data_IF_134482894483
#
_entry.id   IF_134482894483
#
_cell.length_a   1.000
_cell.length_b   1.000
_cell.length_c   1.000
_cell.angle_alpha   90.00
_cell.angle_beta   90.00
_cell.angle_gamma   90.00
#
_symmetry.space_group_name_H-M   'P 1'
#
loop_
_entity.id
_entity.type
_entity.pdbx_description
1 polymer ?
#
# COMPACT_ATOMS: atom_id res chain seq x y z
N UNK A 1 5.02 -2.69 -3.54
CA UNK A 1 5.24 -3.92 -4.84
C UNK A 1 6.22 -3.52 -6.21
N UNK A 2 6.03 -2.71 -6.97
CA UNK A 2 6.29 -2.13 -8.31
C UNK A 2 8.22 -1.69 -7.73
N UNK A 3 7.48 -0.57 -6.68
CA UNK A 3 8.88 0.08 -6.23
C UNK A 3 9.68 -0.68 -5.55
N UNK A 4 9.88 -2.00 -4.70
CA UNK A 4 10.53 -2.80 -4.68
C UNK A 4 11.28 -3.90 -5.58
N UNK A 5 10.53 -4.25 -6.37
CA UNK A 5 10.78 -5.14 -7.75
C UNK A 5 11.80 -3.85 -8.63
N UNK A 6 11.59 -2.53 -8.59
CA UNK A 6 12.61 -1.90 -9.72
C UNK A 6 13.74 -1.51 -8.63
N UNK A 7 14.04 -2.28 -7.13
CA UNK A 7 15.33 -2.06 -6.35
C UNK A 7 15.98 -3.76 -6.74
N UNK A 8 15.16 -4.25 -7.70
CA UNK A 8 15.74 -5.51 -8.02
C UNK A 8 16.54 -6.38 -9.17
N UNK A 9 15.42 -5.41 -9.98
CA UNK A 9 15.79 -5.57 -11.72
C UNK A 9 16.78 -5.04 -12.00
N UNK A 10 17.71 -5.56 -12.51
CA UNK A 10 19.01 -5.06 -13.40
C UNK A 10 18.62 -3.86 -14.67
N UNK A 11 18.89 -2.57 -14.33
CA UNK A 11 18.53 -1.30 -15.10
C UNK A 11 17.61 -0.47 -14.48
N UNK A 12 16.79 -1.62 -12.61
CA UNK A 12 16.25 -0.58 -11.79
C UNK A 12 14.60 0.08 -12.43
N UNK A 13 13.87 1.13 -12.36
CA UNK A 13 12.92 1.54 -12.59
C UNK A 13 12.94 1.88 -13.90
N UNK A 14 13.96 2.28 -14.87
CA UNK A 14 13.62 2.60 -16.07
C UNK A 14 13.52 1.45 -17.15
N UNK A 15 14.38 0.25 -16.49
CA UNK A 15 14.01 -0.60 -17.48
C UNK A 15 12.76 -1.75 -16.91
N UNK A 16 12.05 -1.54 -15.92
CA UNK A 16 10.47 -2.02 -15.58
C UNK A 16 9.75 -0.93 -16.58
N UNK A 17 9.77 0.41 -16.66
CA UNK A 17 9.16 1.11 -17.23
C UNK A 17 9.08 0.30 -19.18
N UNK A 18 10.13 0.25 -19.81
CA UNK A 18 10.47 -0.48 -20.60
C UNK A 18 9.88 -1.72 -20.94
N UNK A 19 9.59 -2.39 -19.71
CA UNK A 19 9.52 -3.82 -20.10
C UNK A 19 7.79 -4.12 -21.09
N UNK A 20 7.68 -4.90 -21.34
CA UNK A 20 6.47 -5.33 -22.61
C UNK A 20 5.18 -5.83 -20.99
N UNK A 21 3.98 -5.13 -21.51
CA UNK A 21 2.75 -5.38 -20.79
C UNK A 21 2.84 -7.24 -19.99
N UNK A 22 2.89 -8.09 -21.05
CA UNK A 22 3.12 -9.35 -20.83
C UNK A 22 4.29 -9.73 -19.96
N UNK A 23 5.54 -8.80 -19.57
CA UNK A 23 6.37 -9.02 -18.28
C UNK A 23 5.98 -8.94 -17.30
N UNK A 24 5.44 -7.60 -17.04
CA UNK A 24 4.96 -7.32 -16.07
C UNK A 24 3.87 -7.77 -15.40
N UNK A 25 2.77 -8.29 -16.21
CA UNK A 25 1.81 -9.00 -16.19
C UNK A 25 2.31 -10.31 -14.90
N UNK A 26 3.33 -10.83 -15.98
CA UNK A 26 3.76 -12.36 -15.48
C UNK A 26 4.55 -12.04 -14.39
N UNK A 27 5.06 -10.97 -13.85
CA UNK A 27 5.89 -10.29 -12.40
C UNK A 27 5.09 -10.51 -11.61
N UNK A 28 4.10 -9.77 -12.09
CA UNK A 28 2.76 -9.64 -10.94
C UNK A 28 2.52 -11.16 -10.14
N UNK A 29 1.98 -12.04 -11.70
CA UNK A 29 1.73 -13.38 -10.96
C UNK A 29 2.77 -13.95 -10.51
N UNK A 30 3.97 -14.46 -10.69
CA UNK A 30 4.97 -14.86 -9.78
C UNK A 30 5.24 -14.26 -8.72
N UNK A 31 4.99 -12.72 -8.37
CA UNK A 31 5.19 -12.24 -6.76
C UNK A 31 3.90 -12.98 -6.56
N UNK A 32 2.72 -13.23 -6.62
CA UNK A 32 1.67 -13.78 -6.29
C UNK A 32 1.76 -15.10 -5.85
N UNK A 33 2.61 -16.07 -6.69
CA UNK A 33 2.92 -17.31 -6.60
C UNK A 33 3.73 -17.70 -5.33
N UNK A 34 4.74 -16.63 -5.35
CA UNK A 34 6.02 -16.18 -4.21
C UNK A 34 6.06 -15.91 -3.08
N UNK A 35 4.22 -15.43 -2.94
CA UNK A 35 3.66 -15.01 -1.67
C UNK A 35 4.71 -15.36 -0.70
N UNK A 36 4.32 -14.78 0.58
CA UNK A 36 4.88 -15.28 1.88
C UNK A 36 3.40 -16.43 2.46
N UNK A 37 3.69 -17.39 2.68
CA UNK A 37 2.90 -18.67 2.79
C UNK A 37 3.43 -19.89 3.86
N UNK A 38 2.79 -19.66 5.10
CA UNK A 38 3.04 -20.66 5.63
C UNK A 38 2.61 -21.91 5.47
N UNK A 39 3.71 -23.04 4.91
CA UNK A 39 3.45 -24.17 4.09
C UNK A 39 3.93 -24.87 5.74
N UNK A 40 3.84 -24.97 6.70
CA UNK A 40 3.74 -26.08 8.28
C UNK A 40 2.66 -26.98 7.77
N UNK A 41 3.17 -28.04 7.75
CA UNK A 41 1.85 -29.17 7.24
C UNK A 41 1.25 -29.82 9.00
N UNK A 42 1.71 -29.25 9.74
CA UNK A 42 1.31 -28.94 11.19
C UNK A 42 -0.01 -27.84 10.69
N UNK A 43 -1.67 -28.77 11.24
CA UNK A 43 -2.62 -27.82 11.50
C UNK A 43 -2.42 -27.05 12.66
N UNK A 44 -1.93 -27.04 13.75
CA UNK A 44 -1.61 -26.60 14.57
C UNK A 44 -1.02 -25.36 15.19
N UNK A 45 -0.03 -25.40 13.85
CA UNK A 45 0.76 -24.51 14.27
C UNK A 45 1.16 -23.08 12.40
N UNK A 46 -0.02 -24.18 11.55
CA UNK A 46 -0.44 -23.06 10.67
C UNK A 46 -1.14 -21.57 10.95
N UNK A 47 -0.53 -20.91 10.31
CA UNK A 47 -0.95 -18.88 10.27
C UNK A 47 -2.72 -19.80 9.81
N UNK A 48 -3.26 -18.63 10.29
CA UNK A 48 -4.96 -18.88 9.86
C UNK A 48 -4.47 -18.05 8.15
N UNK A 49 -5.72 -17.68 7.70
CA UNK A 49 -5.95 -17.48 6.48
C UNK A 49 -6.21 -16.20 6.27
N UNK A 50 -5.33 -14.90 5.75
CA UNK A 50 -5.58 -13.92 6.13
C UNK A 50 -4.45 -12.69 6.73
N UNK A 51 -3.49 -13.72 7.55
CA UNK A 51 -2.59 -13.00 8.19
C UNK A 51 -1.02 -12.73 6.92
N UNK A 52 -0.59 -12.37 7.59
CA UNK A 52 0.46 -11.32 6.57
C UNK A 52 1.55 -12.74 6.03
N UNK A 53 1.40 -13.48 6.56
CA UNK A 53 2.50 -14.84 6.40
C UNK A 53 1.83 -15.92 5.67
N UNK A 54 0.22 -15.58 5.84
CA UNK A 54 -0.46 -16.37 4.59
C UNK A 54 -1.71 -15.58 4.41
N UNK A 55 -1.77 -15.13 3.30
CA UNK A 55 -2.74 -14.30 3.00
C UNK A 55 -3.77 -15.04 2.36
N UNK A 56 -3.40 -15.64 1.33
CA UNK A 56 -4.48 -16.54 0.74
C UNK A 56 -4.01 -17.53 -0.26
N UNK A 57 -5.05 -18.97 -0.17
CA UNK A 57 -4.75 -20.03 -0.42
C UNK A 57 -5.37 -20.46 -1.70
N UNK A 58 -5.26 -19.42 -2.78
CA UNK A 58 -5.54 -19.39 -3.96
C UNK A 58 -4.22 -19.43 -4.63
N UNK A 59 -4.22 -20.93 -5.50
CA UNK A 59 -3.04 -21.15 -6.40
C UNK A 59 -2.98 -20.10 -7.28
N UNK A 60 -2.08 -19.98 -7.96
CA UNK A 60 -2.04 -19.29 -8.90
C UNK A 60 -3.24 -19.35 -10.15
N UNK A 61 -3.42 -19.23 -11.20
CA UNK A 61 -4.88 -19.71 -11.61
C UNK A 61 -3.67 -20.56 -13.13
N UNK A 62 -2.45 -20.18 -12.97
CA UNK A 62 -1.94 -20.91 -14.25
C UNK A 62 -0.82 -22.15 -13.49
N UNK A 63 -0.85 -23.40 -14.33
CA UNK A 63 0.13 -24.42 -13.97
C UNK A 63 0.88 -23.56 -13.40
N UNK A 64 1.68 -24.10 -12.66
CA UNK A 64 3.01 -23.73 -12.48
C UNK A 64 4.39 -24.24 -13.31
N UNK A 65 3.73 -24.82 -14.79
CA UNK A 65 4.91 -24.98 -15.60
C UNK A 65 4.49 -24.20 -16.25
N UNK A 66 3.62 -23.67 -17.01
CA UNK A 66 3.60 -22.30 -17.81
C UNK A 66 4.10 -21.16 -17.05
N UNK A 67 3.70 -21.03 -15.97
CA UNK A 67 4.07 -19.69 -15.41
C UNK A 67 6.12 -20.20 -14.77
N UNK A 68 6.58 -21.31 -14.58
CA UNK A 68 8.14 -21.63 -14.57
C UNK A 68 8.68 -21.43 -16.34
N UNK A 69 7.63 -21.45 -16.97
CA UNK A 69 8.06 -21.57 -18.56
C UNK A 69 8.26 -19.82 -19.30
N UNK A 70 7.30 -19.89 -18.25
CA UNK A 70 7.48 -17.76 -18.79
C UNK A 70 8.62 -17.21 -18.15
N UNK A 71 8.69 -17.78 -16.70
CA UNK A 71 9.70 -16.99 -15.57
C UNK A 71 11.30 -17.94 -16.31
N UNK A 72 11.72 -18.57 -16.97
CA UNK A 72 12.76 -18.96 -17.63
C UNK A 72 13.04 -18.22 -18.61
N UNK A 73 11.72 -18.29 -19.67
CA UNK A 73 12.25 -17.84 -20.88
C UNK A 73 12.16 -16.21 -21.23
N UNK A 74 11.61 -15.38 -19.76
CA UNK A 74 12.21 -13.99 -19.31
C UNK A 74 12.65 -13.45 -18.81
N UNK A 75 14.00 -14.82 -17.94
CA UNK A 75 14.52 -14.16 -17.20
C UNK A 75 14.36 -13.31 -15.78
N UNK A 76 12.49 -13.72 -15.27
CA UNK A 76 12.01 -13.19 -14.78
C UNK A 76 12.42 -14.03 -13.03
N UNK A 77 13.21 -13.52 -11.90
CA UNK A 77 13.43 -14.26 -10.60
C UNK A 77 12.27 -13.45 -10.22
N UNK A 78 11.64 -14.54 -9.13
CA UNK A 78 11.03 -14.23 -7.78
C UNK A 78 12.02 -13.35 -7.27
N UNK A 79 11.47 -11.51 -6.61
CA UNK A 79 11.72 -11.21 -5.81
C UNK A 79 12.60 -11.57 -4.37
N UNK A 80 13.07 -11.54 -3.85
CA UNK A 80 13.48 -12.09 -2.73
C UNK A 80 13.06 -11.13 -1.87
N UNK A 81 12.17 -10.96 -0.54
CA UNK A 81 11.63 -10.49 0.24
C UNK A 81 12.63 -10.46 1.41
N UNK A 82 13.58 -10.59 0.72
CA UNK A 82 15.02 -10.34 1.85
C UNK A 82 15.80 -9.05 2.27
N UNK A 83 14.50 -7.80 1.05
CA UNK A 83 14.99 -6.63 2.10
C UNK A 83 14.77 -6.71 3.41
N UNK A 84 15.63 -6.34 4.30
CA UNK A 84 16.43 -6.32 5.89
C UNK A 84 15.53 -5.67 6.45
N UNK A 85 14.20 -5.38 6.31
CA UNK A 85 13.23 -4.52 6.67
C UNK A 85 12.57 -5.35 7.78
N UNK A 86 13.12 -5.72 9.31
CA UNK A 86 12.69 -6.29 10.29
C UNK A 86 11.26 -7.41 9.56
N UNK A 87 11.39 -8.52 9.24
CA UNK A 87 10.61 -9.69 9.15
C UNK A 87 10.26 -9.67 10.90
N UNK A 88 8.39 -9.59 10.56
CA UNK A 88 8.15 -9.66 12.07
C UNK A 88 8.24 -11.25 12.48
N UNK A 89 8.63 -10.80 13.93
CA UNK A 89 8.91 -12.11 14.76
C UNK A 89 7.08 -13.08 14.32
N UNK A 90 7.92 -14.00 13.73
CA UNK A 90 7.01 -15.22 14.01
C UNK A 90 5.89 -15.39 12.22
N UNK A 91 6.74 -14.51 11.04
CA UNK A 91 6.58 -15.18 9.68
C UNK A 91 7.64 -16.19 9.32
N UNK A 92 6.97 -17.75 9.11
CA UNK A 92 8.27 -18.34 8.17
C UNK A 92 9.14 -18.10 7.19
N UNK A 93 9.71 -18.38 7.11
CA UNK A 93 11.00 -17.54 6.06
C UNK A 93 11.05 -19.04 5.55
N UNK A 94 10.21 -19.33 4.98
CA UNK A 94 10.17 -20.96 3.96
C UNK A 94 9.88 -20.50 2.52
N UNK A 95 10.88 -19.78 2.18
CA UNK A 95 11.70 -19.87 0.39
C UNK A 95 10.45 -18.98 -0.38
N UNK A 96 9.18 -18.83 -0.15
CA UNK A 96 8.11 -17.95 -0.61
C UNK A 96 8.14 -16.60 0.37
N UNK A 97 9.10 -15.53 0.11
CA UNK A 97 9.32 -14.41 0.39
C UNK A 97 8.93 -13.13 0.35
N UNK A 98 7.67 -13.09 -0.75
CA UNK A 98 6.89 -12.05 -1.16
C UNK A 98 6.10 -11.63 -0.03
N UNK A 99 6.37 -10.51 0.29
CA UNK A 99 5.47 -9.19 1.35
C UNK A 99 4.92 -8.71 0.84
N UNK A 100 3.49 -8.31 0.00
CA UNK A 100 3.43 -6.79 -0.33
C UNK A 100 2.66 -5.84 1.04
N UNK A 101 3.21 -4.45 0.33
CA UNK A 101 2.38 -3.55 1.39
C UNK A 101 0.97 -3.86 1.78
N UNK A 102 0.68 -3.22 3.02
CA UNK A 102 -0.80 -3.38 3.64
C UNK A 102 -1.95 -2.75 2.42
N UNK A 103 -3.27 -2.66 2.48
CA UNK A 103 -4.23 -2.51 1.65
C UNK A 103 -4.30 -0.35 2.06
N UNK A 104 -3.60 -0.05 3.55
CA UNK A 104 -3.23 1.13 4.07
C UNK A 104 -2.58 2.17 2.99
N UNK A 105 -1.30 1.64 2.80
CA UNK A 105 -0.45 1.70 1.83
C UNK A 105 -1.70 2.57 0.38
N UNK A 106 -2.12 1.46 -0.06
CA UNK A 106 -2.90 2.19 -1.43
C UNK A 106 -3.78 2.99 -1.24
N UNK A 107 -4.72 3.22 0.63
CA UNK A 107 -5.70 3.87 0.46
C UNK A 107 -4.84 5.22 0.84
N UNK A 108 -3.95 5.36 1.07
CA UNK A 108 -2.74 6.75 1.26
C UNK A 108 -2.43 7.17 -0.09
N UNK A 109 -1.69 6.49 -0.71
CA UNK A 109 -1.38 6.62 -2.19
C UNK A 109 -2.52 7.00 -2.75
N UNK A 110 -3.82 6.92 -3.11
CA UNK A 110 -4.33 7.21 -3.66
C UNK A 110 -5.45 8.06 -3.62
N UNK A 111 -5.59 8.24 -2.09
CA UNK A 111 -6.09 9.78 -1.87
C UNK A 111 -4.70 11.38 -1.92
N UNK A 112 -4.07 10.67 -3.08
CA UNK A 112 -3.28 12.08 -3.81
C UNK A 112 -4.13 12.26 -4.77
N UNK A 113 -5.10 11.57 -5.12
CA UNK A 113 -5.50 11.91 -6.54
C UNK A 113 -4.62 11.14 -7.90
N UNK A 114 -3.89 10.74 -7.69
CA UNK A 114 -2.72 10.20 -9.04
C UNK A 114 -3.27 8.82 -9.41
N UNK A 115 -3.88 8.39 -9.38
CA UNK A 115 -4.75 7.46 -9.81
C UNK A 115 -5.77 8.01 -11.00
N UNK A 116 -6.51 9.09 -10.64
CA UNK A 116 -7.41 10.15 -11.18
C UNK A 116 -6.49 10.85 -12.50
N UNK A 117 -5.46 11.56 -12.05
CA UNK A 117 -4.69 12.27 -12.81
C UNK A 117 -3.78 11.60 -13.78
N UNK A 118 -3.17 10.14 -13.60
CA UNK A 118 -2.90 9.19 -14.95
C UNK A 118 -4.28 9.13 -15.45
N UNK A 119 -5.21 8.64 -15.07
CA UNK A 119 -5.86 8.30 -16.27
C UNK A 119 -6.36 9.79 -17.05
N UNK A 120 -6.79 10.39 -16.12
CA UNK A 120 -6.57 11.94 -17.42
C UNK A 120 -5.40 12.07 -18.21
N UNK A 121 -3.81 11.90 -17.95
CA UNK A 121 -2.84 11.94 -18.32
C UNK A 121 -2.87 10.65 -20.11
N UNK A 122 -3.52 9.30 -19.68
CA UNK A 122 -4.00 8.78 -20.62
C UNK A 122 -4.85 9.56 -21.90
N UNK A 123 -5.99 9.28 -20.74
CA UNK A 123 -7.02 10.48 -21.61
C UNK A 123 -6.48 11.47 -23.21
N UNK A 124 -5.73 12.46 -22.69
CA UNK A 124 -5.22 13.61 -23.02
C UNK A 124 -4.08 13.05 -24.12
N UNK A 125 -3.28 11.75 -23.81
CA UNK A 125 -2.41 10.98 -25.06
C UNK A 125 -3.47 10.34 -26.06
N UNK A 126 -4.38 9.94 -26.14
CA UNK A 126 -4.80 8.67 -26.48
C UNK A 126 -5.78 9.23 -27.48
N UNK A 127 -6.59 10.36 -26.45
CA UNK A 127 -7.91 11.02 -27.27
C UNK A 127 -7.29 13.04 -27.42
N UNK A 128 -6.53 13.33 -26.63
CA UNK A 128 -6.33 14.67 -26.32
C UNK A 128 -5.08 14.95 -27.44
N UNK A 129 -5.43 16.42 -28.26
CA UNK A 129 -3.64 17.06 -28.94
C UNK A 129 -3.14 17.46 -27.79
N UNK A 130 -3.82 17.92 -26.68
CA UNK A 130 -3.36 18.84 -25.47
C UNK A 130 -2.17 18.55 -24.93
N UNK A 131 -1.16 17.78 -24.85
CA UNK A 131 -0.20 17.64 -24.60
C UNK A 131 0.78 16.94 -25.42
N UNK A 132 0.67 17.09 -26.71
CA UNK A 132 1.45 16.72 -27.92
C UNK A 132 1.26 15.46 -28.22
N UNK A 133 2.60 15.44 -28.90
CA UNK A 133 3.30 13.42 -29.51
C UNK A 133 4.01 12.77 -28.28
N UNK A 134 3.70 11.98 -27.88
CA UNK A 134 4.26 10.90 -26.76
C UNK A 134 5.61 10.56 -27.38
N UNK A 135 6.72 10.83 -26.57
CA UNK A 135 8.32 10.18 -26.64
C UNK A 135 7.85 8.47 -26.82
N UNK A 136 8.93 8.19 -27.51
CA UNK A 136 8.87 5.91 -27.22
C UNK A 136 8.75 5.72 -25.95
N UNK A 137 9.69 6.56 -24.96
CA UNK A 137 9.44 5.62 -23.63
C UNK A 137 7.97 6.13 -22.83
N UNK A 138 7.63 7.33 -23.06
CA UNK A 138 6.03 7.59 -22.63
C UNK A 138 5.07 6.64 -23.50
N UNK A 139 5.39 6.05 -24.51
CA UNK A 139 4.54 5.84 -24.80
C UNK A 139 4.48 4.05 -24.70
N UNK A 140 5.39 3.15 -24.20
CA UNK A 140 5.67 2.50 -23.39
C UNK A 140 4.95 2.32 -22.43
N UNK A 141 5.14 3.60 -21.65
CA UNK A 141 4.42 3.81 -20.18
C UNK A 141 3.13 3.97 -20.22
N UNK A 142 2.64 4.44 -21.31
CA UNK A 142 1.06 4.77 -21.23
C UNK A 142 0.80 3.44 -22.08
N UNK A 143 1.39 2.57 -22.83
CA UNK A 143 0.63 1.24 -23.13
C UNK A 143 0.64 0.34 -21.80
N UNK A 144 1.74 0.21 -20.93
CA UNK A 144 1.91 -0.54 -20.16
C UNK A 144 1.06 -0.11 -18.94
N UNK A 145 0.26 1.46 -18.61
CA UNK A 145 -0.09 2.04 -17.18
C UNK A 145 -2.07 1.31 -17.90
N UNK A 146 -2.13 1.45 -19.31
CA UNK A 146 -3.40 0.85 -19.51
C UNK A 146 -3.80 -0.82 -19.41
N UNK A 147 -3.00 -1.32 -20.20
CA UNK A 147 -2.82 -2.81 -20.21
C UNK A 147 -3.14 -3.16 -18.57
N UNK A 148 -2.12 -2.44 -17.85
CA UNK A 148 -2.18 -3.08 -16.40
C UNK A 148 -3.54 -2.73 -15.37
N UNK A 149 -4.00 -1.57 -15.61
CA UNK A 149 -4.92 -1.19 -14.46
C UNK A 149 -6.18 -0.12 -15.10
N UNK A 150 -6.17 -0.17 -16.76
CA UNK A 150 -7.73 0.45 -16.94
C UNK A 150 -8.19 -0.64 -18.18
N UNK A 151 -7.59 -1.58 -19.01
CA UNK A 151 -7.86 -2.66 -19.78
C UNK A 151 -8.24 -3.38 -18.97
N UNK A 152 -8.98 -4.18 -19.75
CA UNK A 152 -9.82 -5.23 -19.26
C UNK A 152 -8.87 -6.70 -19.07
N UNK A 153 -8.56 -7.37 -17.63
CA UNK A 153 -7.18 -8.10 -17.36
C UNK A 153 -7.61 -9.50 -18.61
N UNK A 154 -6.58 -10.15 -18.71
CA UNK A 154 -6.75 -11.29 -19.13
C UNK A 154 -7.13 -12.16 -18.38
N UNK A 155 -8.34 -13.08 -19.28
CA UNK A 155 -8.58 -13.77 -17.95
C UNK A 155 -8.17 -15.06 -17.53
N UNK A 156 -8.36 -15.28 -16.24
CA UNK A 156 -7.95 -16.13 -15.23
C UNK A 156 -6.45 -15.40 -14.70
N UNK A 157 -6.24 -13.92 -14.92
CA UNK A 157 -5.36 -13.46 -14.03
C UNK A 157 -5.34 -13.15 -12.56
N UNK A 158 -4.86 -13.16 -11.95
CA UNK A 158 -4.97 -12.68 -10.35
C UNK A 158 -5.14 -11.32 -10.68
N UNK A 159 -4.57 -10.60 -11.20
CA UNK A 159 -5.33 -8.99 -10.87
C UNK A 159 -6.87 -8.64 -11.67
N UNK A 160 -7.22 -9.71 -12.21
CA UNK A 160 -8.86 -10.00 -12.46
C UNK A 160 -9.80 -10.10 -11.69
N UNK A 161 -10.19 -8.72 -11.14
CA UNK A 161 -10.63 -8.42 -9.76
C UNK A 161 -12.10 -8.03 -10.49
N UNK A 162 -12.26 -7.72 -12.00
CA UNK A 162 -13.27 -7.15 -12.61
C UNK A 162 -14.35 -8.05 -12.98
N UNK A 163 -15.67 -8.27 -13.19
CA UNK A 163 -16.98 -9.04 -13.78
C UNK A 163 -17.97 -8.24 -14.49
N UNK A 164 -18.94 -8.89 -14.71
CA UNK A 164 -20.45 -8.15 -14.81
C UNK A 164 -21.34 -8.31 -13.09
N UNK A 165 -20.59 -8.72 -12.57
CA UNK A 165 -21.13 -8.30 -10.74
C UNK A 165 -20.38 -7.22 -10.29
N UNK A 166 -19.11 -7.19 -10.80
CA UNK A 166 -17.84 -5.96 -10.22
C UNK A 166 -17.19 -5.24 -11.56
N UNK A 167 -18.20 -4.39 -11.98
CA UNK A 167 -17.89 -3.36 -13.39
C UNK A 167 -17.05 -2.53 -13.63
N UNK A 168 -16.76 -2.31 -12.12
CA UNK A 168 -16.25 -1.15 -11.69
C UNK A 168 -14.95 -1.35 -11.08
N UNK A 169 -13.54 -1.10 -10.99
CA UNK A 169 -12.65 -1.01 -10.13
C UNK A 169 -12.16 -0.44 -9.47
N UNK A 170 -12.57 0.90 -9.79
CA UNK A 170 -12.73 1.96 -8.58
C UNK A 170 -13.52 1.81 -7.41
N UNK A 171 -14.85 1.53 -8.22
CA UNK A 171 -16.14 1.27 -7.05
C UNK A 171 -15.19 -0.18 -5.63
N UNK A 172 -14.77 -1.17 -6.57
CA UNK A 172 -13.95 -2.20 -5.79
C UNK A 172 -12.91 -2.00 -4.90
N UNK A 173 -11.94 -1.07 -5.65
CA UNK A 173 -11.09 -0.26 -4.47
C UNK A 173 -11.46 0.57 -3.44
N UNK A 174 -12.42 1.09 -3.37
CA UNK A 174 -13.39 1.84 -2.67
C UNK A 174 -13.62 1.11 -1.61
N UNK A 175 -14.70 0.03 -2.14
CA UNK A 175 -15.13 -0.73 -1.32
C UNK A 175 -14.14 -1.12 -0.19
N UNK A 176 -13.23 -1.69 -0.51
CA UNK A 176 -12.11 -2.26 0.27
C UNK A 176 -11.66 -1.46 0.73
N UNK A 177 -11.43 0.00 1.30
CA UNK A 177 -11.02 0.34 1.92
C UNK A 177 -11.79 0.68 2.93
N UNK A 178 -13.41 0.73 2.30
CA UNK A 178 -14.53 1.33 3.32
C UNK A 178 -14.42 -0.31 4.57
N UNK A 179 -14.76 -1.50 3.75
CA UNK A 179 -14.32 -2.82 4.62
C UNK A 179 -13.51 -2.98 5.88
N UNK A 180 -12.50 -2.17 5.15
CA UNK A 180 -11.03 -2.36 6.11
C UNK A 180 -10.82 -1.68 7.16
N UNK A 181 -11.34 -0.27 6.57
CA UNK A 181 -11.06 1.07 7.77
C UNK A 181 -12.09 1.60 8.28
N UNK A 182 -13.23 1.26 7.75
CA UNK A 182 -14.46 2.31 7.81
C UNK A 182 -14.32 4.06 6.70
N UNK A 183 -13.39 3.76 6.02
CA UNK A 183 -12.69 4.84 5.58
C UNK A 183 -13.28 5.17 4.15
N UNK A 184 -13.47 6.59 3.73
CA UNK A 184 -13.70 6.84 2.07
C UNK A 184 -12.91 7.61 1.76
N UNK A 185 -12.08 7.47 0.37
CA UNK A 185 -11.11 8.79 -0.03
C UNK A 185 -11.58 9.81 0.00
N UNK A 186 -10.41 10.80 0.56
CA UNK A 186 -10.98 12.58 0.28
C UNK A 186 -11.40 13.37 -0.81
N UNK A 187 -11.75 12.36 -1.68
CA UNK A 187 -12.23 13.03 -3.40
C UNK A 187 -13.54 11.92 -3.73
N UNK A 188 -13.90 12.88 -4.76
CA UNK A 188 -14.93 12.16 -4.99
C UNK A 188 -14.65 11.24 -6.84
N UNK A 189 -15.86 11.65 -7.49
CA UNK A 189 -15.77 11.72 -9.10
C UNK A 189 -14.99 12.96 -9.51
N UNK A 190 -14.59 13.12 -10.72
CA UNK A 190 -14.17 14.11 -11.70
C UNK A 190 -14.66 15.38 -11.66
N UNK A 191 -15.84 15.24 -11.12
CA UNK A 191 -17.11 16.19 -11.45
C UNK A 191 -17.00 16.77 -10.31
N UNK A 192 -16.15 16.38 -8.85
CA UNK A 192 -16.44 16.90 -7.64
C UNK A 192 -17.57 16.09 -7.05
N UNK A 193 -18.32 15.28 -7.16
CA UNK A 193 -19.46 14.83 -6.80
C UNK A 193 -18.98 13.51 -5.67
N UNK A 194 -19.60 13.02 -4.84
CA UNK A 194 -19.21 12.17 -4.13
C UNK A 194 -19.27 11.26 -4.86
N UNK A 195 -18.14 9.73 -5.26
CA UNK A 195 -18.41 8.72 -5.98
C UNK A 195 -19.12 7.66 -5.22
N UNK A 196 -19.62 7.08 -6.37
CA UNK A 196 -20.99 6.23 -5.64
C UNK A 196 -20.85 5.15 -6.18
N UNK A 197 -20.51 4.19 -4.80
CA UNK A 197 -20.54 2.27 -4.79
C UNK A 197 -20.82 2.20 -3.49
N UNK A 198 -21.14 0.61 -3.78
CA UNK A 198 -21.90 -0.04 -3.15
C UNK A 198 -21.18 -0.23 -1.77
N UNK A 199 -21.21 0.52 -0.55
CA UNK A 199 -20.83 0.30 0.56
C UNK A 199 -21.15 -0.93 1.49
N UNK A 200 -20.58 -1.94 2.11
CA UNK A 200 -20.72 -3.13 2.68
C UNK A 200 -21.21 -2.52 4.20
N UNK A 201 -22.08 -2.92 4.84
CA UNK A 201 -23.11 -2.98 5.85
C UNK A 201 -22.19 -3.25 6.40
N UNK A 202 -21.16 -4.40 6.66
CA UNK A 202 -20.00 -4.79 7.54
C UNK A 202 -18.53 -4.05 7.07
N UNK A 203 -18.46 -3.48 8.23
CA UNK A 203 -17.02 -2.08 8.25
C UNK A 203 -16.45 -2.46 9.36
N UNK A 204 -15.05 -2.10 9.51
CA UNK A 204 -14.63 -1.73 11.27
C UNK A 204 -14.35 0.03 11.32
N UNK A 205 -16.00 0.33 11.47
CA UNK A 205 -16.01 1.69 12.46
C UNK A 205 -15.43 1.78 13.05
N UNK A 206 -14.80 1.49 13.70
CA UNK A 206 -13.57 2.25 15.09
C UNK A 206 -12.08 2.22 14.90
N UNK A 207 -11.96 1.51 13.49
CA UNK A 207 -10.64 1.67 13.59
C UNK A 207 -9.18 2.77 13.83
N UNK A 208 -10.20 4.18 13.61
CA UNK A 208 -9.50 5.20 12.83
C UNK A 208 -9.17 5.64 14.67
N UNK A 209 -10.68 5.38 15.24
CA UNK A 209 -10.51 5.96 17.11
C UNK A 209 -9.71 5.27 17.87
N UNK A 210 -9.73 3.67 17.71
CA UNK A 210 -8.89 3.09 18.11
C UNK A 210 -6.84 3.05 17.66
N UNK A 211 -7.01 3.48 16.32
CA UNK A 211 -5.56 3.48 16.03
C UNK A 211 -4.67 5.07 16.15
N UNK A 212 -5.97 6.23 16.29
CA UNK A 212 -5.30 7.11 17.08
C UNK A 212 -4.99 7.18 18.48
N UNK A 213 -5.94 6.89 19.34
CA UNK A 213 -5.48 6.52 20.35
C UNK A 213 -4.28 5.77 20.87
N UNK A 214 -3.49 4.65 20.01
CA UNK A 214 -2.62 4.24 19.82
C UNK A 214 -1.77 4.74 19.34
N UNK A 215 -1.90 5.80 18.52
CA UNK A 215 -1.02 7.26 18.33
C UNK A 215 -0.32 8.01 19.76
N UNK A 216 -1.36 8.63 20.39
CA UNK A 216 -1.28 8.98 21.61
C UNK A 216 -0.59 7.90 22.68
N UNK A 217 -0.94 7.17 22.73
CA UNK A 217 -0.40 6.16 23.57
C UNK A 217 1.02 5.99 23.15
N UNK A 218 1.77 5.84 22.47
CA UNK A 218 3.15 5.17 21.78
C UNK A 218 3.64 7.11 21.83
N UNK A 219 2.95 8.11 21.39
CA UNK A 219 4.00 9.35 21.47
C UNK A 219 4.26 9.47 22.77
N UNK A 220 2.99 9.08 23.67
CA UNK A 220 3.78 9.47 25.39
C UNK A 220 4.96 8.45 25.92
N UNK A 221 4.89 7.42 25.07
CA UNK A 221 5.98 6.92 25.53
C UNK A 221 7.10 7.49 24.71
N UNK A 222 7.38 7.70 23.35
CA UNK A 222 8.63 8.43 23.24
C UNK A 222 9.05 9.73 23.93
N UNK A 223 8.35 10.52 24.36
CA UNK A 223 8.39 11.58 25.23
C UNK A 223 8.75 11.10 26.29
N UNK A 224 8.88 9.96 27.30
CA UNK A 224 9.23 9.60 28.12
C UNK A 224 10.55 8.37 28.34
N UNK A 225 10.63 8.37 27.20
CA UNK A 225 11.92 6.84 27.07
C UNK A 225 13.13 7.15 27.90
N UNK A 226 13.34 9.21 28.49
CA UNK A 226 14.56 9.40 29.22
C UNK A 226 14.03 9.77 30.28
N UNK A 227 12.84 9.61 30.59
CA UNK A 227 12.10 9.84 31.72
C UNK A 227 12.71 9.10 32.72
N UNK A 228 14.03 9.48 33.70
CA UNK A 228 14.80 9.00 34.54
C UNK A 228 13.88 9.52 36.05
N UNK A 229 13.32 10.21 36.36
CA UNK A 229 13.03 11.41 37.53
C UNK A 229 11.55 11.80 37.48
N UNK A 230 10.49 10.95 38.13
CA UNK A 230 9.37 11.32 38.28
C UNK A 230 8.53 10.37 38.20
N UNK A 231 7.03 10.55 37.68
CA UNK A 231 5.90 9.07 37.24
C UNK A 231 6.53 9.52 36.17
N UNK A 232 6.20 7.88 35.11
CA UNK A 232 6.25 8.04 33.95
C UNK A 232 4.74 7.45 33.47
N UNK A 233 4.18 8.47 32.88
CA UNK A 233 2.60 7.96 32.35
C UNK A 233 2.11 6.58 31.14
N UNK A 234 3.87 6.05 30.75
CA UNK A 234 3.51 5.12 29.81
C UNK A 234 2.72 4.06 30.61
N UNK A 235 1.59 3.79 29.62
CA UNK A 235 0.81 2.75 30.07
C UNK A 235 0.85 1.87 28.79
N UNK A 236 1.71 0.68 29.14
CA UNK A 236 1.83 -0.88 28.31
C UNK A 236 0.53 -1.72 27.87
N UNK A 237 0.08 -1.57 29.12
CA UNK A 237 -1.64 -2.64 29.23
C UNK A 237 -2.54 -1.69 28.22
N UNK A 238 -2.55 -0.56 28.55
CA UNK A 238 -3.50 0.43 27.41
C UNK A 238 -3.10 0.04 26.03
N UNK A 239 -1.59 -0.28 25.73
CA UNK A 239 -0.92 -0.50 24.49
C UNK A 239 -1.21 -1.45 23.84
N UNK A 240 -1.10 -2.58 25.00
CA UNK A 240 -1.35 -3.63 24.51
C UNK A 240 -2.92 -3.99 23.78
N UNK A 241 -3.72 -3.16 24.50
CA UNK A 241 -5.68 -3.33 24.80
C UNK A 241 -5.88 -2.79 22.74
N UNK A 242 -5.08 -1.87 22.73
CA UNK A 242 -5.24 -1.33 21.52
C UNK A 242 -4.14 -1.60 20.22
N UNK A 243 -3.92 -2.50 20.49
CA UNK A 243 -2.91 -3.30 19.51
C UNK A 243 -3.55 -4.46 19.42
N UNK A 244 -4.35 -5.44 20.25
CA UNK A 244 -4.74 -6.72 20.47
C UNK A 244 -6.49 -6.01 19.14
N UNK A 245 -6.67 -4.90 19.58
CA UNK A 245 -7.81 -4.45 19.11
C UNK A 245 -7.87 -4.05 17.69
N UNK A 246 -6.71 -3.52 17.20
CA UNK A 246 -6.44 -3.52 16.02
C UNK A 246 -6.25 -4.77 15.30
N UNK A 247 -5.40 -5.53 15.50
CA UNK A 247 -5.17 -7.00 15.40
C UNK A 247 -6.38 -7.57 14.86
N UNK A 248 -7.09 -7.78 15.57
CA UNK A 248 -8.48 -8.26 15.68
C UNK A 248 -9.61 -8.27 14.32
N UNK A 249 -9.60 -6.06 14.71
CA UNK A 249 -10.93 -5.72 13.64
C UNK A 249 -9.62 -6.00 12.06
N UNK A 250 -8.33 -6.08 12.26
CA UNK A 250 -8.08 -6.09 10.40
C UNK A 250 -7.81 -7.65 10.42
N UNK A 251 -7.53 -8.51 10.85
CA UNK A 251 -7.52 -10.33 10.81
C UNK A 251 -8.96 -10.50 10.23
N UNK A 252 -10.03 -10.37 11.21
CA UNK A 252 -11.51 -10.56 11.09
C UNK A 252 -11.76 -9.97 9.46
N UNK A 253 -11.24 -9.30 8.83
CA UNK A 253 -11.70 -8.77 7.72
C UNK A 253 -11.48 -9.49 6.64
N UNK A 254 -9.77 -10.21 7.03
CA UNK A 254 -9.22 -11.01 6.09
C UNK A 254 -9.36 -12.16 6.45
N UNK A 255 -10.28 -12.98 7.24
CA UNK A 255 -10.47 -13.99 7.17
C UNK A 255 -11.17 -15.24 5.96
N UNK A 256 -9.93 -16.03 6.21
CA UNK A 256 -10.63 -17.09 4.53
C UNK A 256 -10.21 -16.80 3.62
N UNK A 257 -8.84 -15.37 3.83
CA UNK A 257 -8.38 -14.92 2.60
C UNK A 257 -9.23 -13.81 2.13
N UNK A 258 -9.86 -13.35 2.32
CA UNK A 258 -11.08 -12.19 1.96
C UNK A 258 -10.26 -10.69 1.67
N UNK A 259 -10.63 -9.87 0.91
CA UNK A 259 -9.94 -9.25 0.61
C UNK A 259 -8.66 -8.77 -0.21
N UNK A 260 -7.92 -10.30 -0.18
CA UNK A 260 -6.48 -10.90 -0.42
C UNK A 260 -6.07 -10.41 -1.95
N UNK A 261 -7.01 -10.07 -2.78
CA UNK A 261 -6.52 -10.36 -4.50
C UNK A 261 -7.38 -8.74 -4.71
N UNK A 262 -8.35 -8.06 -4.05
CA UNK A 262 -8.81 -6.82 -4.05
C UNK A 262 -7.39 -5.74 -3.06
N UNK A 263 -6.39 -5.74 -2.06
CA UNK A 263 -5.58 -5.88 -1.69
C UNK A 263 -4.26 -5.80 -2.51
N UNK A 264 -4.18 -6.96 -3.11
CA UNK A 264 -2.79 -7.42 -4.15
C UNK A 264 -2.77 -5.78 -5.56
N UNK A 265 -4.27 -6.36 -5.86
CA UNK A 265 -4.26 -5.20 -7.09
C UNK A 265 -4.17 -3.89 -6.92
N UNK A 266 -5.02 -3.32 -5.67
CA UNK A 266 -4.77 -2.18 -5.49
C UNK A 266 -3.30 -1.56 -4.99
N UNK A 267 -2.36 -2.23 -3.85
CA UNK A 267 -1.05 -1.81 -3.84
C UNK A 267 -0.53 -2.59 -4.97
N UNK A 268 -0.40 -3.37 -6.24
CA UNK A 268 0.16 -3.00 -7.37
C UNK A 268 0.16 -2.06 -7.90
N UNK A 269 -1.22 -1.16 -8.08
CA UNK A 269 -1.69 0.05 -9.14
C UNK A 269 -0.77 0.65 -8.32
N UNK A 270 -1.26 1.28 -6.92
CA UNK A 270 -0.63 2.34 -6.43
C UNK A 270 0.77 2.18 -6.14
N UNK A 271 1.09 1.17 -5.95
CA UNK A 271 2.69 0.82 -5.96
C UNK A 271 3.75 1.85 -7.84
N UNK A 272 2.52 1.03 -8.69
CA UNK A 272 2.95 1.17 -9.93
C UNK A 272 3.51 3.21 -10.26
N UNK A 273 2.19 3.54 -10.22
CA UNK A 273 1.50 5.22 -9.52
C UNK A 273 2.78 5.82 -8.72
N UNK A 274 3.04 5.26 -7.42
CA UNK A 274 4.04 5.91 -6.89
C UNK A 274 5.76 5.82 -7.37
N UNK A 275 5.75 4.63 -7.92
CA UNK A 275 7.35 4.31 -8.69
C UNK A 275 7.35 5.50 -9.42
N UNK A 276 6.53 5.96 -10.49
CA UNK A 276 6.46 6.50 -11.52
C UNK A 276 6.70 8.34 -11.16
N UNK A 277 6.12 8.89 -10.08
CA UNK A 277 6.36 9.98 -9.61
C UNK A 277 7.42 10.22 -8.33
N UNK A 278 7.90 8.90 -8.07
CA UNK A 278 9.32 8.66 -6.83
C UNK A 278 10.77 8.88 -8.32
N UNK A 279 10.60 8.31 -9.15
CA UNK A 279 11.47 7.76 -10.07
C UNK A 279 11.58 9.49 -11.20
N UNK A 280 12.77 10.54 -10.88
CA UNK A 280 12.51 11.57 -12.08
C UNK A 280 12.42 11.51 -13.22
N UNK A 281 13.37 9.86 -13.50
CA UNK A 281 13.51 10.09 -14.65
C UNK A 281 12.50 8.99 -15.66
N UNK A 282 11.62 8.93 -14.91
CA UNK A 282 10.67 8.08 -15.16
C UNK A 282 9.98 8.94 -16.80
N UNK A 283 9.60 8.02 -17.89
CA UNK A 283 9.17 8.31 -18.82
C UNK A 283 7.94 9.20 -19.50
N UNK A 284 6.99 9.57 -18.68
CA UNK A 284 5.83 9.95 -18.96
C UNK A 284 6.04 11.13 -18.16
N UNK A 285 7.13 11.67 -16.46
CA UNK A 285 7.39 12.67 -16.17
C UNK A 285 8.55 13.49 -17.06
N UNK A 286 9.21 12.44 -17.75
CA UNK A 286 10.29 13.67 -18.52
C UNK A 286 9.10 14.25 -19.85
N UNK A 287 8.65 13.63 -20.51
CA UNK A 287 7.13 13.88 -21.67
C UNK A 287 6.71 15.01 -21.54
N UNK A 288 6.33 14.47 -20.19
CA UNK A 288 5.54 16.35 -19.63
C UNK A 288 6.30 17.20 -19.39
N UNK A 289 7.63 17.14 -19.09
CA UNK A 289 8.52 18.31 -18.45
C UNK A 289 7.48 18.66 -16.85
N UNK A 290 7.27 17.40 -16.29
CA UNK A 290 7.21 17.52 -15.21
C UNK A 290 8.34 17.05 -14.01
N UNK A 291 9.34 17.16 -14.20
CA UNK A 291 10.64 16.93 -13.52
C UNK A 291 10.53 17.62 -12.00
N UNK A 292 10.76 17.50 -10.64
CA UNK A 292 10.94 18.07 -9.67
C UNK A 292 11.89 17.23 -8.56
N UNK A 293 12.15 17.85 -7.32
CA UNK A 293 12.88 17.24 -6.58
C UNK A 293 12.17 16.30 -6.12
N UNK A 294 11.07 16.15 -5.26
CA UNK A 294 10.00 15.20 -4.65
C UNK A 294 8.77 14.84 -5.60
N UNK A 295 8.84 13.83 -5.03
CA UNK A 295 7.42 13.01 -5.61
C UNK A 295 5.93 14.52 -5.67
N UNK A 296 5.80 14.90 -4.60
CA UNK A 296 4.59 15.48 -4.94
C UNK A 296 4.90 16.59 -5.65
N UNK A 297 5.76 17.00 -5.90
CA UNK A 297 5.83 18.29 -6.31
C UNK A 297 5.79 17.84 -8.18
N UNK A 298 6.55 16.57 -8.60
CA UNK A 298 6.11 16.06 -9.39
C UNK A 298 4.68 15.68 -10.22
N UNK A 299 3.95 15.12 -8.51
CA UNK A 299 2.34 14.70 -9.17
C UNK A 299 1.59 16.33 -9.39
N UNK A 300 2.38 17.18 -8.74
CA UNK A 300 1.50 19.35 -9.01
C UNK A 300 1.20 19.01 -10.20
N UNK A 301 3.16 19.18 -10.73
CA UNK A 301 3.47 19.12 -12.03
C UNK A 301 2.30 18.67 -13.32
N UNK A 302 2.15 17.51 -13.17
CA UNK A 302 1.68 16.14 -13.66
C UNK A 302 -0.30 17.52 -13.69
N UNK A 303 -0.04 17.00 -12.73
CA UNK A 303 -1.98 17.36 -12.22
C UNK A 303 -1.73 18.99 -12.81
N UNK A 304 -0.95 19.99 -13.11
CA UNK A 304 -1.49 21.37 -13.77
C UNK A 304 -1.12 20.90 -15.33
N UNK A 305 -0.71 19.96 -15.86
CA UNK A 305 -0.39 20.09 -17.26
C UNK A 305 -2.02 19.25 -17.90
N UNK A 306 -2.50 18.39 -17.02
CA UNK A 306 -4.36 17.83 -17.24
C UNK A 306 -5.33 18.68 -16.90
N UNK A 307 -4.71 19.59 -15.96
CA UNK A 307 -6.15 20.69 -15.63
C UNK A 307 -6.39 20.03 -14.50
N UNK A 308 -6.41 18.47 -13.82
CA UNK A 308 -6.67 17.90 -12.34
C UNK A 308 -5.92 18.29 -11.19
N UNK A 309 -6.30 19.01 -10.53
CA UNK A 309 -5.31 19.05 -8.65
C UNK A 309 -5.46 18.26 -8.40
N UNK A 310 -4.18 17.63 -7.66
CA UNK A 310 -3.75 17.05 -6.37
C UNK A 310 -4.19 17.39 -5.80
N UNK A 311 -4.48 16.21 -4.88
CA UNK A 311 -4.44 16.87 -3.14
C UNK A 311 -3.46 17.73 -2.48
N UNK A 312 -3.64 18.82 -1.92
CA UNK A 312 -2.52 19.71 -1.32
C UNK A 312 -1.61 18.87 0.08
N UNK A 313 -2.11 17.87 0.62
CA UNK A 313 -1.53 17.20 1.42
C UNK A 313 -0.81 16.31 0.80
N UNK A 314 -0.44 15.98 -0.66
CA UNK A 314 0.28 15.07 -1.15
C UNK A 314 1.50 14.61 -0.60
N UNK A 315 2.17 15.23 -0.33
CA UNK A 315 3.47 15.12 0.69
C UNK A 315 3.41 14.13 2.09
N UNK A 316 2.65 14.68 2.64
CA UNK A 316 2.03 13.80 4.06
C UNK A 316 1.96 12.25 3.75
N UNK A 317 1.06 12.27 2.38
CA UNK A 317 0.03 10.75 2.18
C UNK A 317 1.62 10.16 1.57
N UNK A 318 2.71 10.69 0.54
CA UNK A 318 3.98 9.58 -0.01
C UNK A 318 4.50 9.47 1.52
N UNK A 319 4.27 10.16 2.40
CA UNK A 319 5.42 10.02 3.38
C UNK A 319 5.01 9.49 4.80
N UNK A 320 4.08 8.79 4.53
CA UNK A 320 3.40 8.38 5.65
C UNK A 320 3.19 6.74 5.01
N UNK A 321 3.16 6.72 3.69
CA UNK A 321 2.29 4.97 3.21
C UNK A 321 2.78 4.07 3.87
N UNK A 322 4.29 4.08 3.52
CA UNK A 322 5.17 3.46 3.97
C UNK A 322 5.32 2.76 5.44
N UNK A 323 5.61 4.06 6.31
CA UNK A 323 5.49 3.97 7.49
C UNK A 323 4.34 3.12 8.22
N UNK A 324 3.34 3.61 7.81
CA UNK A 324 1.90 3.21 8.39
C UNK A 324 1.30 1.47 7.70
N UNK A 325 1.93 1.23 6.44
CA UNK A 325 1.90 -0.20 5.76
C UNK A 325 2.30 -1.23 7.22
N UNK A 326 3.91 -0.48 7.17
CA UNK A 326 4.58 -1.59 7.62
C UNK A 326 4.04 -1.71 9.27
N UNK A 327 3.86 -0.94 10.45
CA UNK A 327 3.49 -1.07 11.44
C UNK A 327 2.03 -1.56 11.63
N UNK A 328 1.06 -1.60 10.61
CA UNK A 328 -0.32 -2.58 10.50
C UNK A 328 0.51 -4.06 10.61
N UNK A 329 1.06 -4.79 9.22
CA UNK A 329 1.65 -5.16 8.72
C UNK A 329 2.15 -6.30 10.10
N UNK A 330 3.38 -5.65 10.81
CA UNK A 330 4.04 -6.28 12.09
C UNK A 330 2.63 -6.08 13.40
N UNK A 331 1.37 -5.32 13.34
CA UNK A 331 0.14 -5.67 14.58
C UNK A 331 -0.31 -6.71 13.91
N UNK A 332 -0.38 -6.99 12.82
CA UNK A 332 -1.41 -8.06 12.30
C UNK A 332 -0.32 -9.48 12.49
N UNK A 333 0.99 -9.71 12.38
CA UNK A 333 1.89 -10.60 12.23
C UNK A 333 2.66 -11.04 13.50
N UNK A 334 2.62 -10.31 14.37
CA UNK A 334 3.02 -10.08 16.25
C UNK A 334 2.34 -9.71 17.31
N UNK A 335 1.06 -9.37 16.82
CA UNK A 335 -0.32 -8.82 18.23
C UNK A 335 0.29 -8.29 18.87
N UNK A 336 -0.03 -8.28 20.34
CA UNK A 336 0.58 -7.75 21.24
C UNK A 336 2.22 -7.85 21.58
N UNK A 337 3.11 -8.83 20.91
CA UNK A 337 3.99 -8.82 21.15
C UNK A 337 4.85 -7.48 20.32
N UNK A 338 4.40 -6.66 19.73
CA UNK A 338 5.19 -5.34 19.08
C UNK A 338 5.20 -4.38 20.25
N UNK A 339 4.33 -4.76 20.87
CA UNK A 339 4.03 -3.28 22.46
C UNK A 339 5.25 -2.70 22.89
N UNK A 340 6.43 -3.90 23.34
CA UNK A 340 7.65 -4.21 23.78
C UNK A 340 8.48 -2.94 22.95
N UNK A 341 8.28 -3.13 21.37
CA UNK A 341 9.30 -1.88 20.14
C UNK A 341 8.47 -0.27 20.27
N UNK A 342 7.09 -0.66 21.00
CA UNK A 342 6.55 0.92 20.98
C UNK A 342 6.69 1.62 22.40
N UNK A 343 7.23 1.11 23.04
CA UNK A 343 7.87 1.47 24.53
C UNK A 343 9.10 1.70 24.07
N UNK A 344 9.74 0.76 23.83
CA UNK A 344 11.30 1.10 23.87
C UNK A 344 11.94 0.37 25.29
N UNK A 345 12.94 -0.16 24.88
CA UNK A 345 14.10 -0.56 25.80
C UNK A 345 15.18 0.23 25.55
N UNK A 346 15.35 1.01 26.26
CA UNK A 346 16.60 1.69 26.98
C UNK A 346 16.29 3.26 26.58
N UNK A 347 17.53 3.95 26.78
CA UNK A 347 17.16 5.46 26.42
C UNK A 347 17.29 6.05 25.57
N UNK A 348 17.58 5.27 24.44
CA UNK A 348 17.35 5.95 22.72
C UNK A 348 16.08 5.10 22.52
N UNK A 349 15.67 6.41 20.90
CA UNK A 349 14.50 6.13 19.96
C UNK A 349 14.58 4.64 19.29
N UNK A 350 14.38 3.65 19.36
CA UNK A 350 14.02 2.18 18.51
C UNK A 350 13.32 2.61 17.08
N UNK A 351 13.87 1.73 16.04
CA UNK A 351 13.61 1.96 14.50
C UNK A 351 12.00 1.97 14.64
N UNK A 352 11.24 1.59 15.59
CA UNK A 352 9.90 1.24 15.38
C UNK A 352 9.34 2.36 15.86
N UNK A 353 9.87 3.27 16.85
CA UNK A 353 9.26 4.40 17.39
C UNK A 353 9.48 5.44 16.36
N UNK A 354 10.48 4.99 15.30
CA UNK A 354 10.89 6.65 14.70
C UNK A 354 10.19 6.27 13.47
N UNK A 355 9.29 5.50 13.49
CA UNK A 355 8.18 5.00 12.32
C UNK A 355 6.69 5.18 12.65
N UNK A 356 6.92 4.72 13.88
CA UNK A 356 5.67 5.66 14.74
C UNK A 356 5.39 7.40 14.66
N UNK A 357 6.55 7.65 15.05
CA UNK A 357 6.81 8.90 15.17
C UNK A 357 6.03 9.78 13.80
N UNK A 358 6.45 9.06 12.57
CA UNK A 358 6.42 9.60 11.63
C UNK A 358 5.06 9.49 10.89
N UNK A 359 4.56 8.55 11.76
CA UNK A 359 2.89 8.45 11.31
C UNK A 359 2.45 9.24 12.48
N UNK A 360 3.03 9.51 13.47
CA UNK A 360 1.87 10.59 14.38
C UNK A 360 1.98 11.91 13.58
N UNK A 361 3.07 12.03 12.83
CA UNK A 361 3.46 14.08 12.56
C UNK A 361 2.36 13.94 10.95
N UNK A 362 2.51 12.96 10.29
CA UNK A 362 1.64 12.98 8.60
C UNK A 362 0.38 12.59 9.24
N UNK A 363 -0.14 11.87 9.89
CA UNK A 363 -1.41 11.47 9.94
C UNK A 363 -1.81 12.69 10.95
N UNK A 364 -0.98 13.31 11.86
CA UNK A 364 -2.45 14.65 12.69
C UNK A 364 -2.01 15.83 11.65
N UNK A 365 -1.30 15.83 10.57
CA UNK A 365 -1.31 16.53 9.21
C UNK A 365 -2.49 16.51 7.98
N UNK A 366 -2.70 15.08 7.78
CA UNK A 366 -3.95 14.48 7.11
C UNK A 366 -5.01 15.16 7.87
N UNK A 367 -5.39 14.58 9.17
CA UNK A 367 -6.43 14.60 9.79
C UNK A 367 -6.60 15.91 10.46
N UNK A 368 -5.98 16.68 11.02
CA UNK A 368 -6.17 18.16 11.47
C UNK A 368 -5.77 18.13 12.93
N UNK A 369 -6.19 16.62 13.13
CA UNK A 369 -5.88 15.91 14.77
C UNK A 369 -4.94 15.84 15.37
N UNK A 370 -4.92 16.79 16.22
CA UNK A 370 -3.25 16.74 17.23
C UNK A 370 -3.31 15.87 17.87
N UNK A 371 -2.30 14.78 17.68
CA UNK A 371 -1.77 13.14 18.48
C UNK A 371 -0.94 13.63 19.47
N UNK A 372 -0.23 15.07 19.14
CA UNK A 372 0.85 14.89 20.29
C UNK A 372 0.40 15.64 21.27
N UNK A 373 -0.86 16.54 21.17
CA UNK A 373 -1.53 16.84 22.22
C UNK A 373 -2.68 16.23 23.16
N UNK A 374 -2.87 16.05 24.66
CA UNK A 374 -3.69 15.50 25.22
C UNK A 374 -4.80 15.45 24.57
N UNK A 375 -5.92 14.46 24.84
CA UNK A 375 -7.01 14.68 25.15
C UNK A 375 -7.84 15.63 25.17
N UNK A 376 -8.29 16.47 24.26
CA UNK A 376 -8.73 17.52 25.09
C UNK A 376 -10.51 16.95 24.87
N UNK A 377 -10.81 16.84 26.39
CA UNK A 377 -12.08 16.68 27.01
C UNK A 377 -13.16 17.64 26.15
N UNK A 378 -13.90 17.28 25.30
CA UNK A 378 -14.97 18.06 24.98
C UNK A 378 -15.66 18.77 25.49
N UNK A 379 -15.83 20.20 26.30
CA UNK A 379 -16.60 20.66 27.66
C UNK A 379 -18.12 20.50 27.43
#
# INVERSE_FOLDING_TARGET
>A
MFRRFAGIIPGGALKMFECPPVELTTLLEVAWQSRAYDDRQSTDLRLPLGHPGNRSDLAPQHDDKLLNLLKSTMGIAAPDGLVTIWAPAGVPATGRTVLWDHLIYAYMIENTRIYEIFRQVLFEFLHGEKLGAPTAGAEHWLRNTEELFYHDPPPLSITNIASHIRPDLRATRRNAYWRMFGMDLNHGSNEGQPYSYIKADAYNNEFVTVFEELLREVWIAITNIKNETGPNPTDSGKMENLVENLHDMLISRRQSGNLSREEFFAVAAMSWFHLTVSFNESPIIVALRAEAASPEQRLFKVAQRVGLPAHGLSKSYFDIADAISRILIQIEASNTAIVSSFVGEGTEINAVQKTMNTIITHWSLITGRDMKAGKVAVR
#
